data_IF_938493222056
#
_entry.id   IF_938493222056
#
_cell.length_a   1.000
_cell.length_b   1.000
_cell.length_c   1.000
_cell.angle_alpha   90.00
_cell.angle_beta   90.00
_cell.angle_gamma   90.00
#
_symmetry.space_group_name_H-M   'P 1'
#
loop_
_entity.id
_entity.type
_entity.pdbx_description
1 polymer ?
#
# COMPACT_ATOMS: atom_id res chain seq x y z
N UNK A 1 59.91 0.09 -42.73
CA UNK A 1 59.06 0.30 -42.97
C UNK A 1 57.81 0.21 -41.77
N UNK A 2 56.73 1.38 -42.47
CA UNK A 2 55.77 1.38 -41.44
C UNK A 2 54.75 0.51 -41.08
N UNK A 3 54.61 -0.09 -39.73
CA UNK A 3 53.21 -1.11 -39.32
C UNK A 3 52.51 0.08 -38.50
N UNK A 4 51.17 1.06 -39.54
CA UNK A 4 50.37 1.81 -38.94
C UNK A 4 49.32 0.77 -38.07
N UNK A 5 49.44 0.27 -37.24
CA UNK A 5 48.37 -0.59 -36.47
C UNK A 5 47.36 0.75 -36.29
N UNK A 6 46.26 0.13 -36.82
CA UNK A 6 44.78 1.12 -36.68
C UNK A 6 44.26 0.62 -35.33
N UNK A 7 44.23 1.37 -34.84
CA UNK A 7 43.66 1.56 -33.57
C UNK A 7 41.81 1.40 -34.00
N UNK A 8 41.37 0.67 -34.26
CA UNK A 8 40.22 0.42 -34.11
C UNK A 8 39.54 1.13 -32.69
N UNK A 9 38.20 1.86 -33.18
CA UNK A 9 37.95 1.95 -31.98
C UNK A 9 36.53 1.09 -31.09
N UNK A 10 36.59 0.55 -30.28
CA UNK A 10 36.41 -0.55 -29.94
C UNK A 10 34.43 0.26 -29.74
N UNK A 11 33.54 -0.27 -30.46
CA UNK A 11 31.90 0.06 -30.53
C UNK A 11 32.09 -0.49 -28.75
N UNK A 12 31.26 0.68 -28.23
CA UNK A 12 31.37 0.56 -27.08
C UNK A 12 29.74 -0.25 -26.75
N UNK A 13 29.59 -1.47 -26.21
CA UNK A 13 28.38 -2.51 -26.13
C UNK A 13 28.04 -1.95 -25.62
N UNK A 14 26.30 -1.93 -25.93
CA UNK A 14 25.02 -1.68 -25.27
C UNK A 14 25.31 -2.54 -23.88
N UNK A 15 25.78 -2.02 -22.58
CA UNK A 15 25.98 -1.85 -21.54
C UNK A 15 24.43 -2.22 -20.85
N UNK A 16 23.58 -2.91 -20.75
CA UNK A 16 22.05 -2.57 -20.51
C UNK A 16 22.76 -1.71 -19.15
N UNK A 17 21.53 -0.81 -18.39
CA UNK A 17 21.85 -0.01 -17.60
C UNK A 17 22.48 -0.98 -16.04
N UNK A 18 23.92 -0.96 -15.65
CA UNK A 18 24.68 -1.79 -14.50
C UNK A 18 23.22 -2.00 -13.36
N UNK A 19 23.86 -3.31 -12.68
CA UNK A 19 23.32 -3.52 -11.60
C UNK A 19 23.87 -1.89 -10.87
N UNK A 20 24.69 -1.74 -10.78
CA UNK A 20 25.20 -1.07 -9.78
C UNK A 20 24.54 0.93 -9.57
N UNK A 21 23.90 0.96 -11.17
CA UNK A 21 23.10 1.92 -11.34
C UNK A 21 21.62 2.13 -10.52
N UNK A 22 21.39 0.38 -10.63
CA UNK A 22 20.17 0.21 -9.91
C UNK A 22 20.14 0.30 -8.65
N UNK A 23 21.33 -0.49 -7.66
CA UNK A 23 21.33 -0.20 -6.37
C UNK A 23 22.09 1.28 -5.73
N UNK A 24 22.72 1.84 -6.59
CA UNK A 24 22.91 3.08 -6.37
C UNK A 24 21.56 4.40 -6.86
N UNK A 25 20.43 3.74 -7.40
CA UNK A 25 19.33 4.65 -7.06
C UNK A 25 18.31 3.95 -6.04
N UNK A 26 18.29 2.42 -5.84
CA UNK A 26 17.53 1.84 -4.54
C UNK A 26 18.75 2.70 -3.44
N UNK A 27 19.57 2.66 -3.70
CA UNK A 27 20.25 3.01 -2.15
C UNK A 27 19.36 4.76 -2.30
N UNK A 28 19.60 5.22 -3.02
CA UNK A 28 19.17 6.79 -3.41
C UNK A 28 17.90 6.96 -2.63
N UNK A 29 16.49 5.94 -3.09
CA UNK A 29 15.32 6.18 -2.85
C UNK A 29 15.25 5.53 -1.10
N UNK A 30 16.26 4.48 -0.94
CA UNK A 30 16.22 4.06 0.30
C UNK A 30 16.82 4.96 1.27
N UNK A 31 17.77 5.76 0.88
CA UNK A 31 18.47 6.99 1.78
C UNK A 31 17.24 8.09 1.82
N UNK A 32 16.73 8.34 1.09
CA UNK A 32 15.61 10.00 0.79
C UNK A 32 14.08 9.08 1.27
N UNK A 33 13.79 7.35 2.20
CA UNK A 33 12.97 7.19 2.64
C UNK A 33 13.90 7.21 4.31
N UNK A 34 14.77 6.71 4.56
CA UNK A 34 15.47 6.51 5.32
C UNK A 34 16.03 7.64 6.47
N UNK A 35 16.27 8.58 5.52
CA UNK A 35 16.91 10.28 5.94
C UNK A 35 15.82 11.14 6.29
N UNK A 36 14.79 10.71 5.73
CA UNK A 36 12.93 11.02 6.04
C UNK A 36 12.74 10.10 7.10
N UNK A 37 13.47 10.60 8.06
CA UNK A 37 12.75 10.65 9.79
C UNK A 37 11.40 11.96 9.72
N UNK A 38 11.67 12.19 8.21
CA UNK A 38 10.13 13.40 7.86
C UNK A 38 8.98 12.42 8.29
N UNK A 39 7.98 12.95 8.21
CA UNK A 39 7.05 12.20 8.81
C UNK A 39 6.23 11.65 7.71
N UNK A 40 5.83 10.48 7.64
CA UNK A 40 5.58 9.89 5.65
C UNK A 40 4.33 11.09 5.79
N UNK A 41 4.30 11.00 4.36
CA UNK A 41 3.66 12.19 4.11
C UNK A 41 2.06 12.18 4.62
N UNK A 42 1.82 13.07 5.33
CA UNK A 42 0.86 12.91 6.48
C UNK A 42 -0.71 12.30 5.34
N UNK A 43 -1.52 11.00 5.56
CA UNK A 43 -1.65 10.90 4.58
C UNK A 43 -3.14 11.52 4.38
N UNK A 44 -2.98 12.45 2.79
CA UNK A 44 -4.12 13.56 2.65
C UNK A 44 -5.28 13.18 2.88
N UNK A 45 -6.56 13.64 2.78
CA UNK A 45 -7.57 13.35 3.53
C UNK A 45 -8.53 12.72 2.60
N UNK A 46 -8.29 12.88 0.87
CA UNK A 46 -8.18 11.54 0.42
C UNK A 46 -7.76 10.55 0.03
N UNK A 47 -6.90 10.77 0.60
CA UNK A 47 -5.89 9.52 0.25
C UNK A 47 -6.38 8.14 1.55
N UNK A 48 -6.58 8.64 2.80
CA UNK A 48 -7.71 8.09 3.66
C UNK A 48 -8.78 7.76 2.97
N UNK A 49 -9.48 8.91 2.90
CA UNK A 49 -10.97 8.39 2.39
C UNK A 49 -10.82 7.45 0.86
N UNK A 50 -9.81 7.23 0.21
CA UNK A 50 -10.04 6.13 -0.96
C UNK A 50 -9.10 4.75 -0.21
N UNK A 51 -8.67 5.33 0.98
CA UNK A 51 -8.48 3.74 1.40
C UNK A 51 -9.02 3.25 2.30
N UNK A 52 -10.12 3.67 2.48
CA UNK A 52 -11.04 3.35 3.82
C UNK A 52 -12.17 2.61 2.54
N UNK A 53 -12.84 3.37 1.44
CA UNK A 53 -12.94 3.01 -0.03
C UNK A 53 -12.75 1.62 -0.37
N UNK A 54 -11.52 1.48 -0.39
CA UNK A 54 -10.91 0.06 -0.68
C UNK A 54 -11.05 -1.17 -0.02
N UNK A 55 -10.64 -0.81 1.20
CA UNK A 55 -10.90 -1.59 2.40
C UNK A 55 -12.26 -2.17 2.73
N UNK A 56 -13.79 -1.14 2.33
CA UNK A 56 -14.81 -2.19 2.03
C UNK A 56 -15.09 -2.08 0.75
N UNK A 57 -14.71 -2.05 -0.45
CA UNK A 57 -14.89 -2.35 -1.58
C UNK A 57 -14.22 -3.58 -1.89
N UNK A 58 -13.15 -4.34 -1.58
CA UNK A 58 -12.41 -5.33 -0.69
C UNK A 58 -13.14 -6.46 -0.37
N UNK A 59 -14.07 -6.20 0.51
CA UNK A 59 -14.08 -6.92 1.43
C UNK A 59 -15.65 -7.58 1.00
N UNK A 60 -16.37 -6.29 0.43
CA UNK A 60 -17.50 -6.89 -0.10
C UNK A 60 -17.25 -7.73 -1.53
N UNK A 61 -16.07 -7.43 -2.21
CA UNK A 61 -16.03 -8.60 -3.55
C UNK A 61 -15.48 -9.54 -3.06
N UNK A 62 -15.01 -9.98 -1.87
CA UNK A 62 -14.54 -11.24 -1.26
C UNK A 62 -15.50 -12.14 -1.12
N UNK A 63 -16.76 -11.40 -0.12
CA UNK A 63 -17.93 -11.61 0.37
C UNK A 63 -18.95 -12.18 -0.80
N UNK A 64 -19.04 -11.23 -1.81
CA UNK A 64 -19.46 -11.58 -2.94
C UNK A 64 -18.71 -12.46 -3.70
N UNK A 65 -18.09 -12.66 -4.09
CA UNK A 65 -17.13 -13.82 -4.58
C UNK A 65 -17.19 -14.92 -3.52
N UNK A 66 -17.10 -15.33 -2.61
CA UNK A 66 -16.96 -16.33 -1.73
C UNK A 66 -18.68 -17.30 -2.07
N UNK A 67 -19.46 -16.02 -1.44
CA UNK A 67 -20.86 -16.41 -1.21
C UNK A 67 -21.46 -16.72 -3.02
N UNK A 68 -21.09 -16.49 -4.15
CA UNK A 68 -21.72 -16.74 -5.19
C UNK A 68 -21.01 -18.20 -5.24
N UNK A 69 -19.61 -18.52 -5.49
CA UNK A 69 -19.07 -19.87 -5.11
C UNK A 69 -19.99 -20.90 -4.70
N UNK A 70 -20.08 -20.68 -3.44
CA UNK A 70 -21.05 -21.33 -2.68
C UNK A 70 -22.39 -21.69 -3.09
N UNK A 71 -23.15 -20.77 -3.45
CA UNK A 71 -24.28 -21.03 -3.81
C UNK A 71 -24.42 -21.47 -5.00
N UNK A 72 -23.63 -21.43 -6.38
CA UNK A 72 -23.45 -22.34 -7.61
C UNK A 72 -22.49 -23.90 -7.08
N UNK A 73 -22.24 -24.03 -6.00
CA UNK A 73 -21.76 -25.21 -5.53
C UNK A 73 -22.59 -25.75 -5.07
N UNK A 74 -23.06 -25.38 -3.81
CA UNK A 74 -24.54 -26.44 -3.30
C UNK A 74 -25.88 -26.33 -3.96
N UNK A 75 -25.63 -25.42 -5.30
CA UNK A 75 -26.88 -25.36 -5.63
C UNK A 75 -28.23 -24.26 -4.80
N UNK A 76 -28.10 -23.79 -3.94
CA UNK A 76 -28.32 -23.34 -3.27
C UNK A 76 -29.27 -22.17 -3.84
N UNK A 77 -30.27 -21.04 -3.86
CA UNK A 77 -30.19 -19.95 -4.67
C UNK A 77 -29.89 -18.92 -4.34
N UNK A 78 -29.79 -17.48 -4.16
CA UNK A 78 -28.54 -16.50 -3.95
C UNK A 78 -28.39 -16.10 -1.71
N UNK A 79 -28.93 -17.43 -1.22
CA UNK A 79 -28.82 -17.20 -0.22
C UNK A 79 -27.31 -16.97 0.63
N UNK A 80 -26.47 -17.66 0.39
CA UNK A 80 -25.10 -17.55 0.66
C UNK A 80 -24.29 -16.32 -0.05
N UNK A 81 -24.69 -16.06 -1.23
CA UNK A 81 -24.37 -14.73 -1.31
C UNK A 81 -24.99 -13.55 0.05
N UNK A 82 -26.01 -13.81 -0.03
CA UNK A 82 -26.93 -12.50 0.76
C UNK A 82 -26.27 -12.59 2.51
N UNK A 83 -26.03 -14.22 2.65
CA UNK A 83 -24.98 -14.29 4.35
C UNK A 83 -23.38 -13.56 4.17
N UNK A 84 -22.54 -14.13 3.32
CA UNK A 84 -21.83 -13.37 3.01
C UNK A 84 -21.35 -12.69 2.58
N UNK A 85 -22.35 -11.94 1.96
CA UNK A 85 -22.38 -10.03 1.54
C UNK A 85 -22.64 -9.24 2.47
N UNK A 86 -23.41 -9.77 3.56
CA UNK A 86 -23.74 -8.99 5.12
C UNK A 86 -22.40 -9.46 6.06
N UNK A 87 -22.13 -10.55 6.05
CA UNK A 87 -20.73 -11.14 7.05
C UNK A 87 -19.65 -9.95 6.12
N UNK A 88 -19.26 -10.10 5.25
CA UNK A 88 -18.24 -9.22 4.11
C UNK A 88 -18.50 -7.77 4.62
N UNK A 89 -19.31 -7.44 4.67
CA UNK A 89 -19.93 -5.51 4.97
C UNK A 89 -19.56 -5.55 6.34
N UNK A 90 -19.79 -6.43 7.33
CA UNK A 90 -19.78 -6.14 8.53
C UNK A 90 -18.56 -6.30 9.31
N UNK A 91 -17.75 -7.15 8.18
CA UNK A 91 -15.86 -7.32 8.50
C UNK A 91 -14.90 -6.14 7.85
N UNK A 92 -15.86 -5.67 7.13
CA UNK A 92 -15.04 -4.33 6.19
C UNK A 92 -15.31 -3.72 7.26
N UNK A 93 -16.65 -2.99 7.89
CA UNK A 93 -16.96 -2.01 8.86
C UNK A 93 -15.45 -2.34 9.91
N UNK A 94 -15.66 -3.15 10.32
CA UNK A 94 -14.75 -3.74 11.73
C UNK A 94 -13.48 -3.20 11.35
N UNK A 95 -12.80 -3.52 10.23
CA UNK A 95 -11.73 -3.22 9.64
C UNK A 95 -11.49 -1.73 9.86
N UNK A 96 -12.66 -0.94 9.40
CA UNK A 96 -12.08 0.53 9.36
C UNK A 96 -12.48 1.41 10.64
N UNK A 97 -13.69 0.33 11.56
CA UNK A 97 -13.53 1.27 13.08
C UNK A 97 -12.31 0.96 13.85
N UNK A 98 -11.74 -0.47 13.76
CA UNK A 98 -10.41 -0.26 14.30
C UNK A 98 -9.37 0.31 13.55
N UNK A 99 -9.18 0.74 12.16
CA UNK A 99 -8.37 1.66 11.84
C UNK A 99 -8.63 3.36 12.53
N UNK A 100 -9.84 3.92 12.38
CA UNK A 100 -10.80 4.86 12.74
C UNK A 100 -9.93 4.93 14.50
N UNK A 101 -10.40 3.71 15.57
CA UNK A 101 -9.96 4.07 16.72
C UNK A 101 -8.48 4.29 17.14
N UNK A 102 -7.85 3.60 16.32
CA UNK A 102 -5.95 3.73 16.53
C UNK A 102 -5.54 5.29 16.30
N UNK A 103 -6.39 5.50 15.42
CA UNK A 103 -6.16 7.32 15.59
C UNK A 103 -6.79 8.63 16.07
N UNK A 104 -7.81 7.97 16.64
CA UNK A 104 -8.91 8.68 17.64
C UNK A 104 -8.46 7.80 19.25
N UNK A 105 -7.35 7.24 19.33
CA UNK A 105 -7.56 6.71 20.85
C UNK A 105 -6.51 7.91 21.35
N UNK A 106 -7.46 8.93 22.43
CA UNK A 106 -7.01 10.21 22.79
C UNK A 106 -5.16 9.80 23.36
N UNK A 107 -4.60 10.66 22.56
CA UNK A 107 -3.00 11.43 23.46
C UNK A 107 -3.61 12.01 24.31
N UNK A 108 -4.44 11.89 25.72
CA UNK A 108 -4.76 11.80 27.30
C UNK A 108 -3.55 13.22 27.28
N UNK A 109 -3.13 13.94 27.02
CA UNK A 109 -2.05 14.81 26.96
C UNK A 109 -2.14 16.33 26.88
N UNK A 110 -3.42 16.79 27.18
CA UNK A 110 -3.23 18.38 26.65
C UNK A 110 -4.44 18.85 27.48
N UNK A 111 -4.47 18.58 28.87
CA UNK A 111 -5.54 19.30 29.61
C UNK A 111 -5.52 19.03 31.37
N UNK A 112 -4.42 19.00 31.49
CA UNK A 112 -4.05 19.06 32.64
C UNK A 112 -2.42 19.81 32.92
N UNK A 113 -2.36 20.76 33.63
CA UNK A 113 -1.33 21.39 33.82
C UNK A 113 -0.95 23.21 33.13
N UNK A 114 -1.39 23.48 32.58
CA UNK A 114 -1.44 25.45 32.68
C UNK A 114 -2.54 26.06 33.21
N UNK A 115 -3.02 25.93 34.73
CA UNK A 115 -3.50 26.22 35.80
C UNK A 115 -2.88 26.71 36.69
N UNK A 116 -1.63 27.17 36.35
CA UNK A 116 -0.73 27.76 37.42
C UNK A 116 0.56 28.55 36.91
N UNK A 117 0.83 30.04 36.52
CA UNK A 117 1.02 31.31 37.30
C UNK A 117 0.51 32.63 36.61
#
# INVERSE_FOLDING_TARGET
>A
MQQRKRNVPMVEDERPPSLDDLENRIQKARAAHSAAGAPSPRPSPVGQALRLAVEMASALFVGAGLGWLLDKWLGTGPWFLLVCLLLGGVGGMLNVYRTGKRLGAPSEEERTGRDGE
#
